data_IF_002708343741
#
_entry.id   IF_002708343741
#
_cell.length_a   1.000
_cell.length_b   1.000
_cell.length_c   1.000
_cell.angle_alpha   90.00
_cell.angle_beta   90.00
_cell.angle_gamma   90.00
#
_symmetry.space_group_name_H-M   'P 1'
#
loop_
_entity.id
_entity.type
_entity.pdbx_description
1 polymer ?
#
# COMPACT_ATOMS: atom_id res chain seq x y z
N UNK A 1 25.28 -9.19 -16.78
CA UNK A 1 25.47 -9.36 -15.09
C UNK A 1 24.21 -10.02 -15.00
N UNK A 2 23.81 -11.28 -14.06
CA UNK A 2 22.82 -12.45 -13.77
C UNK A 2 22.57 -11.39 -12.01
N UNK A 3 21.38 -11.36 -11.82
CA UNK A 3 20.73 -11.00 -10.70
C UNK A 3 21.11 -12.11 -10.11
N UNK A 4 21.31 -12.49 -8.42
CA UNK A 4 21.64 -13.24 -7.57
C UNK A 4 20.23 -13.42 -6.13
N UNK A 5 19.95 -14.29 -5.40
CA UNK A 5 18.95 -14.21 -4.51
C UNK A 5 18.61 -13.64 -3.59
N UNK A 6 19.26 -12.53 -3.58
CA UNK A 6 19.55 -11.15 -2.57
C UNK A 6 18.88 -10.34 -3.62
N UNK A 7 19.29 -9.80 -4.95
CA UNK A 7 18.42 -8.99 -5.72
C UNK A 7 17.20 -9.68 -6.15
N UNK A 8 16.63 -10.86 -6.23
CA UNK A 8 15.46 -11.40 -6.40
C UNK A 8 14.51 -10.75 -5.12
N UNK A 9 14.68 -10.60 -4.14
CA UNK A 9 14.26 -10.07 -3.24
C UNK A 9 13.43 -8.88 -3.52
N UNK A 10 14.38 -7.93 -4.04
CA UNK A 10 14.12 -6.49 -4.21
C UNK A 10 13.08 -6.91 -5.41
N UNK A 11 13.55 -7.60 -7.01
CA UNK A 11 12.75 -7.54 -7.74
C UNK A 11 11.33 -7.79 -7.37
N UNK A 12 10.78 -8.92 -6.25
CA UNK A 12 9.74 -9.82 -6.25
C UNK A 12 8.81 -8.78 -5.56
N UNK A 13 9.63 -7.55 -4.48
CA UNK A 13 9.41 -6.57 -3.49
C UNK A 13 8.67 -5.79 -4.37
N UNK A 14 9.32 -5.28 -5.42
CA UNK A 14 9.09 -3.99 -6.47
C UNK A 14 7.90 -4.59 -7.13
N UNK A 15 7.80 -5.77 -8.16
CA UNK A 15 6.72 -6.72 -8.05
C UNK A 15 5.44 -6.08 -7.95
N UNK A 16 5.33 -6.59 -6.16
CA UNK A 16 3.92 -6.89 -5.75
C UNK A 16 3.54 -5.73 -5.16
N UNK A 17 4.03 -4.67 -4.75
CA UNK A 17 4.42 -3.17 -4.24
C UNK A 17 4.20 -1.95 -5.33
N UNK A 18 5.52 -2.32 -6.17
CA UNK A 18 5.27 -0.79 -7.16
C UNK A 18 6.53 -0.26 -6.48
N UNK A 19 6.91 1.22 -6.85
CA UNK A 19 8.13 1.89 -6.90
C UNK A 19 8.52 1.97 -5.37
N UNK A 20 9.83 1.70 -5.42
CA UNK A 20 10.59 2.12 -3.62
C UNK A 20 11.58 3.08 -3.85
N UNK A 21 11.84 3.24 -2.65
CA UNK A 21 13.14 4.35 -1.71
C UNK A 21 14.24 3.25 -1.83
N UNK A 22 15.15 3.36 -2.30
CA UNK A 22 16.77 2.97 -2.07
C UNK A 22 16.72 2.72 -0.80
N UNK A 23 16.26 3.57 0.14
CA UNK A 23 15.72 3.35 1.64
C UNK A 23 15.43 2.05 1.63
N UNK A 24 14.06 1.90 1.36
CA UNK A 24 12.93 1.06 1.70
C UNK A 24 13.86 -0.59 0.99
N UNK A 25 14.56 -0.32 -0.02
CA UNK A 25 14.88 -1.48 -0.43
C UNK A 25 16.13 -2.09 0.26
N UNK A 26 17.02 -1.53 1.12
CA UNK A 26 18.09 -1.33 1.95
C UNK A 26 17.93 -2.18 3.50
N UNK A 27 16.19 -1.67 3.46
CA UNK A 27 15.57 -1.89 4.63
C UNK A 27 15.32 -3.37 4.69
N UNK A 28 14.72 -3.90 3.20
CA UNK A 28 14.16 -5.21 3.01
C UNK A 28 15.65 -6.23 3.36
N UNK A 29 16.63 -6.05 2.98
CA UNK A 29 17.85 -7.20 2.55
C UNK A 29 18.75 -6.23 3.81
N UNK A 30 18.40 -6.01 5.17
CA UNK A 30 19.69 -5.55 5.97
C UNK A 30 19.93 -6.30 6.58
N UNK A 31 19.26 -7.78 6.92
CA UNK A 31 20.03 -9.10 6.80
C UNK A 31 20.71 -9.62 6.43
N UNK A 32 21.17 -9.23 5.14
CA UNK A 32 22.60 -9.38 3.74
C UNK A 32 23.04 -8.79 3.61
N UNK A 33 22.52 -7.23 3.72
CA UNK A 33 23.64 -5.94 3.29
C UNK A 33 23.70 -5.29 4.56
N UNK A 34 24.82 -5.56 5.32
CA UNK A 34 25.60 -4.74 6.23
C UNK A 34 25.78 -3.70 6.43
N UNK A 35 26.17 -2.73 5.20
CA UNK A 35 26.11 -1.60 4.71
C UNK A 35 25.42 -1.07 3.79
N UNK A 36 24.56 -0.03 4.06
CA UNK A 36 24.06 0.55 3.38
C UNK A 36 24.51 1.32 1.72
N UNK A 37 26.03 1.43 1.73
CA UNK A 37 26.47 1.80 0.43
C UNK A 37 26.66 0.84 -0.20
N UNK A 38 26.97 -0.38 0.16
CA UNK A 38 27.18 -1.93 -0.94
C UNK A 38 25.71 -2.21 -1.65
N UNK A 39 24.99 -1.78 -0.54
CA UNK A 39 23.30 -1.85 -1.21
C UNK A 39 22.76 -0.83 -1.68
N UNK A 40 23.05 0.58 -2.03
CA UNK A 40 22.82 1.50 -2.88
C UNK A 40 23.89 1.21 -4.35
N UNK A 41 25.21 0.97 -4.18
CA UNK A 41 26.08 0.38 -4.99
C UNK A 41 25.60 -0.73 -6.06
N UNK A 42 24.65 -1.75 -5.39
CA UNK A 42 24.44 -2.75 -6.01
C UNK A 42 23.37 -2.24 -7.09
N UNK A 43 22.21 -1.60 -6.28
CA UNK A 43 20.89 -0.67 -6.85
C UNK A 43 21.40 -0.02 -8.05
N UNK A 44 22.37 0.56 -7.68
CA UNK A 44 22.93 1.38 -9.35
C UNK A 44 23.44 0.33 -10.47
N UNK A 45 24.36 -0.88 -10.26
CA UNK A 45 24.82 -1.90 -11.14
C UNK A 45 22.89 -2.57 -11.83
N UNK A 46 22.36 -2.58 -10.66
CA UNK A 46 21.29 -3.13 -11.23
C UNK A 46 20.26 -2.52 -12.85
N UNK A 47 20.09 -0.70 -12.25
CA UNK A 47 19.79 -0.03 -13.04
C UNK A 47 21.14 -0.07 -14.28
N UNK A 48 21.99 0.31 -14.18
CA UNK A 48 23.22 -0.15 -15.19
C UNK A 48 22.47 -1.26 -16.58
N UNK A 49 22.29 -2.18 -15.50
CA UNK A 49 22.38 -3.71 -16.27
C UNK A 49 20.76 -3.68 -17.00
N UNK A 50 20.35 -2.55 -16.64
CA UNK A 50 18.42 -2.50 -16.94
C UNK A 50 17.74 -3.44 -16.93
N UNK A 51 18.00 -3.62 -15.49
CA UNK A 51 16.90 -4.56 -14.23
C UNK A 51 16.24 -3.47 -13.98
N UNK A 52 16.40 -2.40 -13.48
CA UNK A 52 15.50 -1.32 -12.33
C UNK A 52 15.71 -0.11 -13.36
N UNK A 53 15.02 0.58 -13.44
CA UNK A 53 14.53 2.23 -13.98
C UNK A 53 14.10 3.07 -12.91
N UNK A 54 14.53 4.34 -12.87
CA UNK A 54 14.01 5.52 -11.99
C UNK A 54 12.56 5.96 -12.78
N UNK A 55 11.61 6.15 -12.36
CA UNK A 55 10.63 6.55 -12.76
C UNK A 55 11.12 7.84 -13.62
N UNK A 56 10.15 8.58 -14.69
CA UNK A 56 10.61 9.53 -15.75
C UNK A 56 10.46 10.84 -14.35
N UNK A 57 9.24 10.84 -13.33
CA UNK A 57 9.45 12.25 -12.78
C UNK A 57 10.29 12.28 -11.72
N UNK A 58 11.27 11.16 -10.99
CA UNK A 58 11.98 11.72 -10.56
C UNK A 58 13.31 11.78 -11.39
N UNK A 59 13.88 13.16 -11.80
CA UNK A 59 14.86 13.21 -12.49
C UNK A 59 16.57 13.14 -11.45
N UNK A 60 17.07 12.44 -11.74
CA UNK A 60 18.65 12.69 -11.65
C UNK A 60 19.56 14.19 -11.31
N UNK A 61 19.35 14.61 -10.18
CA UNK A 61 19.93 15.92 -9.80
C UNK A 61 21.38 15.38 -8.88
N UNK A 62 21.97 16.29 -9.53
CA UNK A 62 23.56 16.73 -8.62
C UNK A 62 23.48 16.91 -7.52
N UNK A 63 22.48 16.70 -6.72
CA UNK A 63 22.51 15.91 -5.23
C UNK A 63 21.41 15.13 -4.85
N UNK A 64 21.62 14.15 -5.66
CA UNK A 64 20.60 12.90 -5.81
C UNK A 64 21.41 11.78 -4.09
N UNK A 65 22.42 11.95 -4.04
CA UNK A 65 23.27 11.50 -3.02
C UNK A 65 22.18 12.41 -1.81
N UNK A 66 20.99 13.01 -1.36
CA UNK A 66 20.80 13.61 -0.47
C UNK A 66 18.76 13.18 -0.11
N UNK A 67 18.62 12.79 -1.59
CA UNK A 67 17.66 12.41 -2.19
C UNK A 67 17.14 10.50 -2.31
N UNK A 68 16.58 10.41 -1.55
CA UNK A 68 16.48 8.65 -1.98
C UNK A 68 16.60 8.27 -3.85
N UNK A 69 16.61 7.66 -4.05
CA UNK A 69 16.57 7.03 -5.74
C UNK A 69 14.66 6.47 -5.05
N UNK A 70 14.52 6.47 -6.21
CA UNK A 70 12.87 5.54 -6.29
C UNK A 70 13.27 4.80 -7.17
N UNK A 71 13.20 3.22 -7.56
CA UNK A 71 13.51 2.28 -8.31
C UNK A 71 12.27 1.51 -8.52
N UNK A 72 12.18 1.21 -9.78
CA UNK A 72 10.98 0.50 -10.42
C UNK A 72 11.83 -0.97 -11.19
N UNK A 73 10.58 -1.79 -11.52
CA UNK A 73 11.31 -2.66 -12.57
C UNK A 73 11.33 -2.58 -13.48
N UNK A 74 12.13 -2.58 -14.85
CA UNK A 74 11.94 -3.02 -15.88
C UNK A 74 11.28 -4.42 -16.64
N UNK A 75 10.75 -3.90 -18.17
CA UNK A 75 9.88 -5.26 -18.18
C UNK A 75 10.90 -6.68 -18.66
N UNK A 76 12.56 -6.28 -18.44
CA UNK A 76 13.39 -7.30 -18.64
C UNK A 76 13.73 -7.35 -17.29
N UNK A 77 13.27 -7.10 -16.02
CA UNK A 77 13.13 -7.62 -14.53
C UNK A 77 11.94 -8.78 -14.84
N UNK A 78 10.86 -8.14 -15.15
CA UNK A 78 9.43 -8.53 -14.92
C UNK A 78 9.67 -10.01 -16.28
N UNK A 79 10.05 -10.13 -17.62
CA UNK A 79 10.70 -11.23 -17.92
C UNK A 79 11.26 -11.83 -17.23
N UNK A 80 12.52 -11.45 -16.44
CA UNK A 80 13.28 -12.48 -16.00
C UNK A 80 12.89 -12.95 -14.77
N UNK A 81 12.00 -12.59 -13.90
CA UNK A 81 11.14 -13.08 -13.34
C UNK A 81 10.44 -14.16 -13.60
N UNK A 82 9.59 -13.90 -14.39
CA UNK A 82 8.88 -15.34 -15.42
C UNK A 82 9.48 -15.75 -15.85
N UNK A 83 10.56 -16.08 -16.70
CA UNK A 83 11.41 -17.12 -17.18
C UNK A 83 11.96 -18.22 -16.07
N UNK A 84 11.95 -17.58 -14.79
CA UNK A 84 12.65 -18.37 -13.54
C UNK A 84 10.98 -19.11 -12.72
N UNK A 85 9.81 -18.97 -12.97
CA UNK A 85 8.97 -18.98 -12.34
C UNK A 85 8.37 -18.54 -11.16
N UNK A 86 8.87 -17.11 -10.77
CA UNK A 86 9.09 -16.42 -9.91
C UNK A 86 8.02 -15.06 -9.62
N UNK A 87 7.46 -14.68 -11.25
CA UNK A 87 6.74 -13.70 -10.98
C UNK A 87 5.20 -13.95 -10.38
N UNK A 88 4.77 -12.81 -9.60
CA UNK A 88 3.42 -12.91 -9.10
C UNK A 88 2.81 -11.83 -9.63
N UNK A 89 1.35 -12.86 -10.18
CA UNK A 89 0.08 -11.74 -11.09
C UNK A 89 0.31 -10.30 -9.65
N UNK A 90 0.29 -8.92 -10.59
CA UNK A 90 0.48 -7.45 -9.58
C UNK A 90 -0.68 -6.96 -10.01
N UNK A 91 -1.09 -6.72 -8.76
CA UNK A 91 -2.28 -5.59 -8.36
C UNK A 91 -1.86 -4.35 -8.33
N UNK A 92 -1.60 -3.44 -9.25
CA UNK A 92 -0.84 -2.09 -9.32
C UNK A 92 -1.89 -0.97 -8.79
N UNK A 93 -1.52 -0.06 -8.06
CA UNK A 93 -2.85 1.15 -8.02
C UNK A 93 -2.62 1.83 -9.63
N UNK A 94 -3.57 2.43 -10.06
CA UNK A 94 -3.92 3.18 -11.53
C UNK A 94 -3.61 4.49 -11.02
N UNK A 95 -3.16 5.43 -12.03
CA UNK A 95 -3.42 6.79 -11.80
C UNK A 95 -2.34 7.56 -11.67
N UNK A 96 -1.82 9.00 -10.94
CA UNK A 96 -0.89 9.78 -10.81
C UNK A 96 0.48 8.53 -10.36
N UNK A 97 1.18 9.24 -10.95
CA UNK A 97 2.57 8.24 -10.51
C UNK A 97 3.02 8.92 -8.51
N UNK A 98 2.86 9.92 -8.33
CA UNK A 98 2.59 10.27 -7.29
C UNK A 98 1.58 9.35 -5.85
N UNK A 99 0.41 9.58 -6.28
CA UNK A 99 -0.28 8.66 -5.70
C UNK A 99 -0.17 6.90 -5.66
N UNK A 100 0.08 6.53 -6.99
CA UNK A 100 0.73 5.21 -7.17
C UNK A 100 1.89 4.69 -6.04
N UNK A 101 2.57 5.89 -6.27
CA UNK A 101 4.15 5.67 -5.17
C UNK A 101 3.69 5.69 -3.37
N UNK A 102 2.55 6.69 -2.88
CA UNK A 102 2.37 6.78 -1.76
C UNK A 102 1.63 5.76 -1.69
N UNK A 103 0.66 4.87 -2.25
CA UNK A 103 0.25 3.72 -1.82
C UNK A 103 1.13 3.10 -1.92
N UNK A 104 2.10 2.45 -2.76
CA UNK A 104 3.13 1.24 -2.99
C UNK A 104 4.09 1.65 -1.50
N UNK A 105 4.41 2.68 -1.40
CA UNK A 105 5.00 2.82 -0.04
C UNK A 105 4.81 2.71 1.46
N UNK A 106 3.39 2.77 1.42
CA UNK A 106 2.49 2.44 2.70
C UNK A 106 1.94 0.62 2.47
N UNK A 107 1.93 0.24 1.88
CA UNK A 107 1.93 -1.19 1.20
C UNK A 107 3.26 -2.05 1.74
N UNK A 108 4.36 -1.41 1.41
CA UNK A 108 5.32 -1.90 1.56
C UNK A 108 6.06 -1.64 2.85
N UNK A 109 5.93 -0.41 3.16
CA UNK A 109 6.15 -0.55 4.68
C UNK A 109 5.33 -1.63 5.77
N UNK A 110 3.93 -1.69 5.72
CA UNK A 110 2.79 -2.95 6.03
C UNK A 110 3.70 -4.21 5.95
N UNK A 111 4.08 -4.39 4.75
CA UNK A 111 4.40 -5.64 4.72
C UNK A 111 5.65 -6.04 5.34
N UNK A 112 6.83 -5.00 5.27
CA UNK A 112 7.98 -5.20 5.93
C UNK A 112 8.12 -5.46 7.86
N UNK A 113 6.66 -4.42 8.15
CA UNK A 113 6.78 -4.25 9.71
C UNK A 113 5.92 -5.43 9.91
N UNK A 114 4.90 -6.26 9.14
CA UNK A 114 4.30 -7.50 9.63
C UNK A 114 5.49 -8.81 9.42
N UNK A 115 6.37 -8.85 8.48
CA UNK A 115 7.65 -9.72 8.07
C UNK A 115 8.00 -9.47 9.61
N UNK A 116 8.92 -8.21 10.09
CA UNK A 116 9.47 -8.53 11.42
C UNK A 116 8.62 -8.52 12.55
N UNK A 117 7.66 -8.43 12.41
CA UNK A 117 6.24 -8.95 13.80
C UNK A 117 6.13 -10.54 13.87
N UNK A 118 6.48 -11.32 12.65
CA UNK A 118 6.22 -12.69 12.55
C UNK A 118 4.31 -12.74 11.53
N UNK A 119 4.47 -11.57 11.42
CA UNK A 119 2.84 -11.42 11.07
C UNK A 119 2.59 -11.74 9.25
N UNK A 120 2.22 -12.86 8.86
CA UNK A 120 1.89 -12.69 7.01
C UNK A 120 1.38 -11.82 6.45
N UNK A 121 2.11 -10.55 5.24
CA UNK A 121 1.39 -10.08 4.77
C UNK A 121 0.87 -11.40 3.51
N UNK A 122 -0.53 -10.75 2.77
CA UNK A 122 -1.19 -11.58 1.64
C UNK A 122 -1.79 -10.62 0.57
N UNK A 123 -0.81 -10.32 0.02
CA UNK A 123 -1.40 -9.29 -0.98
C UNK A 123 -2.35 -9.63 -1.64
N UNK A 124 -2.92 -8.45 -2.37
CA UNK A 124 -3.96 -8.49 -3.36
C UNK A 124 -4.43 -9.92 -4.25
N UNK A 125 -3.18 -10.30 -4.89
CA UNK A 125 -3.45 -11.66 -5.91
C UNK A 125 -3.90 -12.63 -5.14
N UNK A 126 -3.51 -13.04 -4.10
CA UNK A 126 -3.27 -13.99 -3.04
C UNK A 126 -5.01 -14.28 -2.91
N UNK A 127 -5.76 -12.96 -2.40
CA UNK A 127 -7.07 -12.95 -2.20
C UNK A 127 -7.94 -13.14 -3.25
N UNK A 128 -7.37 -12.32 -4.16
CA UNK A 128 -8.71 -12.07 -5.73
C UNK A 128 -8.58 -13.43 -6.36
N UNK A 129 -7.25 -14.08 -5.94
CA UNK A 129 -7.41 -15.38 -7.17
C UNK A 129 -8.35 -16.78 -6.61
N UNK A 130 -8.69 -16.63 -5.23
CA UNK A 130 -9.46 -17.47 -4.13
C UNK A 130 -10.81 -17.63 -4.93
N UNK A 131 -11.48 -16.75 -5.48
CA UNK A 131 -12.83 -16.40 -6.77
C UNK A 131 -12.84 -16.22 -8.22
N UNK A 132 -11.58 -15.47 -8.40
CA UNK A 132 -11.29 -14.82 -10.20
C UNK A 132 -12.24 -13.51 -9.76
N UNK A 133 -12.38 -13.22 -8.56
CA UNK A 133 -12.65 -11.17 -8.13
C UNK A 133 -11.70 -10.40 -8.56
N UNK A 134 -12.41 -9.29 -9.19
CA UNK A 134 -11.59 -8.28 -9.39
C UNK A 134 -11.39 -7.15 -8.38
N UNK A 135 -10.55 -6.21 -8.30
CA UNK A 135 -10.24 -5.68 -7.13
C UNK A 135 -11.78 -4.71 -7.11
N UNK A 136 -12.48 -4.48 -7.65
CA UNK A 136 -13.68 -3.35 -7.79
C UNK A 136 -14.72 -4.01 -6.94
N UNK A 137 -15.33 -3.69 -5.81
CA UNK A 137 -16.57 -4.13 -5.24
C UNK A 137 -17.76 -3.54 -5.63
N UNK A 138 -18.94 -4.59 -6.14
CA UNK A 138 -19.90 -4.11 -6.67
C UNK A 138 -20.98 -3.38 -5.68
N UNK A 139 -21.45 -2.26 -6.00
CA UNK A 139 -22.56 -1.86 -5.20
C UNK A 139 -23.27 -0.81 -5.33
N UNK A 140 -24.63 -1.26 -5.91
CA UNK A 140 -25.72 -0.34 -6.14
C UNK A 140 -25.90 0.03 -7.67
N UNK A 141 -25.36 -0.59 -8.45
CA UNK A 141 -25.01 -0.14 -9.84
C UNK A 141 -23.94 0.09 -10.24
N UNK A 142 -22.76 0.30 -9.15
CA UNK A 142 -21.60 1.45 -8.98
C UNK A 142 -20.88 -0.18 -8.51
N UNK A 143 -19.46 0.58 -9.11
CA UNK A 143 -17.83 -0.30 -8.37
C UNK A 143 -16.94 0.57 -7.55
N UNK A 144 -17.11 0.33 -6.54
CA UNK A 144 -15.69 0.15 -5.66
C UNK A 144 -14.50 0.05 -5.91
N UNK A 145 -13.33 0.79 -6.40
CA UNK A 145 -12.28 -0.11 -6.36
C UNK A 145 -11.21 1.18 -5.50
N UNK A 146 -11.35 -0.01 -4.66
CA UNK A 146 -9.85 0.52 -3.69
C UNK A 146 -8.55 0.72 -4.12
N UNK A 147 -7.57 2.06 -3.80
CA UNK A 147 -6.60 1.45 -4.58
C UNK A 147 -5.46 0.48 -4.01
N UNK A 148 -5.53 -0.14 -2.87
CA UNK A 148 -4.85 -1.55 -2.48
C UNK A 148 -6.00 -2.54 -1.95
N UNK A 149 -5.69 -3.59 -1.72
CA UNK A 149 -6.75 -4.64 -0.91
C UNK A 149 -5.28 -5.55 -0.67
N UNK A 150 -5.00 -6.06 1.13
CA UNK A 150 -3.95 -6.79 1.42
C UNK A 150 -4.71 -7.76 2.68
N UNK A 151 -4.51 -8.63 3.35
CA UNK A 151 -4.61 -8.90 4.38
C UNK A 151 -3.22 -9.22 5.10
N UNK A 152 -3.74 -9.38 7.01
CA UNK A 152 -2.82 -9.67 7.46
C UNK A 152 -3.32 -10.93 8.24
N UNK A 153 -2.28 -12.11 8.45
CA UNK A 153 -2.46 -13.28 9.46
C UNK A 153 -1.89 -13.29 10.69
N UNK A 154 -2.60 -13.19 11.63
CA UNK A 154 -1.70 -13.31 13.19
C UNK A 154 -2.26 -14.82 13.43
N UNK A 155 -1.58 -15.13 14.52
CA UNK A 155 -1.78 -16.43 15.16
C UNK A 155 -3.40 -16.76 15.43
N UNK A 156 -3.81 -15.67 15.20
CA UNK A 156 -5.56 -15.51 16.24
C UNK A 156 -6.19 -15.45 14.93
N UNK A 157 -6.36 -15.13 13.51
CA UNK A 157 -7.08 -14.82 12.61
C UNK A 157 -6.51 -14.69 11.58
N UNK A 158 -7.16 -13.90 10.61
CA UNK A 158 -6.90 -13.15 9.62
C UNK A 158 -7.94 -11.74 9.73
N UNK A 159 -7.48 -10.90 9.58
CA UNK A 159 -8.08 -9.23 9.22
C UNK A 159 -7.71 -8.80 7.75
N UNK A 160 -9.15 -8.55 6.92
CA UNK A 160 -8.70 -7.93 5.48
C UNK A 160 -8.88 -6.18 5.89
N UNK A 161 -7.73 -5.75 4.86
CA UNK A 161 -7.45 -4.33 4.64
C UNK A 161 -8.16 -3.53 3.05
N UNK A 162 -8.89 -2.66 2.82
CA UNK A 162 -8.68 -1.60 1.75
C UNK A 162 -7.46 -0.72 2.26
N UNK A 163 -6.99 -0.09 1.06
CA UNK A 163 -6.07 1.11 1.59
C UNK A 163 -7.00 2.12 0.13
N UNK A 164 -6.73 3.15 0.96
CA UNK A 164 -7.39 4.59 0.26
C UNK A 164 -6.36 5.77 0.62
N UNK A 165 -5.64 6.13 -0.21
CA UNK A 165 -4.45 7.38 -0.38
C UNK A 165 -4.86 8.57 -0.81
N UNK A 166 -5.20 9.36 -0.26
CA UNK A 166 -5.85 10.64 -0.15
C UNK A 166 -4.72 11.99 -0.01
N UNK A 167 -4.05 12.44 -1.31
CA UNK A 167 -3.52 13.37 -1.58
C UNK A 167 -3.68 15.04 -1.66
N UNK A 168 -4.54 14.93 -0.81
CA UNK A 168 -5.89 16.09 -1.02
C UNK A 168 -6.24 16.75 -2.24
N UNK A 169 -6.51 15.88 -3.52
CA UNK A 169 -7.18 16.09 -5.19
C UNK A 169 -8.14 15.80 -4.53
N UNK A 170 -9.10 15.14 -4.34
CA UNK A 170 -10.65 14.57 -3.84
C UNK A 170 -11.10 15.40 -3.12
N UNK A 171 -12.52 16.30 -3.50
CA UNK A 171 -13.28 17.08 -2.71
C UNK A 171 -14.29 16.20 -1.49
N UNK A 172 -14.30 16.82 -0.34
CA UNK A 172 -14.61 16.25 0.56
C UNK A 172 -16.16 15.90 0.78
N UNK A 173 -16.99 16.39 -0.10
CA UNK A 173 -18.25 17.12 -0.56
C UNK A 173 -18.57 17.17 -2.26
N UNK A 174 -19.28 16.66 -3.15
CA UNK A 174 -19.31 16.62 -4.45
C UNK A 174 -20.86 16.33 -4.52
N UNK A 175 -21.39 18.03 -5.40
CA UNK A 175 -22.66 17.91 -5.96
C UNK A 175 -22.55 17.37 -7.53
N UNK A 176 -21.69 17.22 -7.90
CA UNK A 176 -20.59 16.87 -9.26
C UNK A 176 -20.73 15.17 -10.09
N UNK A 177 -20.96 14.50 -10.87
CA UNK A 177 -20.43 13.02 -10.95
C UNK A 177 -19.07 13.01 -10.93
N UNK A 178 -18.25 13.60 -9.64
CA UNK A 178 -16.92 13.39 -9.41
C UNK A 178 -16.79 12.70 -8.01
N UNK A 179 -16.03 11.43 -7.81
CA UNK A 179 -15.68 11.05 -6.96
C UNK A 179 -15.50 11.80 -5.36
N UNK A 180 -15.98 11.95 -4.61
CA UNK A 180 -16.11 12.20 -3.07
C UNK A 180 -15.17 11.94 -1.92
N UNK A 181 -14.89 12.00 -1.17
CA UNK A 181 -14.28 11.47 0.20
C UNK A 181 -16.20 11.04 1.08
N UNK A 182 -16.88 11.86 0.90
CA UNK A 182 -18.17 11.47 1.39
C UNK A 182 -18.89 10.02 0.79
N UNK A 183 -19.07 10.06 -0.65
CA UNK A 183 -19.42 9.02 -1.74
C UNK A 183 -18.55 7.80 -1.01
N UNK A 184 -16.89 8.06 -1.09
CA UNK A 184 -16.25 6.45 -0.43
C UNK A 184 -16.64 6.56 0.70
N UNK A 185 -17.31 7.19 1.54
CA UNK A 185 -17.13 6.67 3.23
C UNK A 185 -19.03 5.93 3.09
N UNK A 186 -19.80 6.67 2.15
CA UNK A 186 -20.92 5.97 1.85
C UNK A 186 -20.98 4.65 1.16
N UNK A 187 -19.86 4.34 0.33
CA UNK A 187 -19.88 3.02 0.23
C UNK A 187 -19.18 2.15 0.92
N UNK A 188 -18.45 2.24 1.38
CA UNK A 188 -17.84 1.15 2.53
C UNK A 188 -18.53 1.12 3.26
N UNK A 189 -19.75 1.88 4.06
CA UNK A 189 -20.42 1.70 4.82
C UNK A 189 -21.55 0.93 4.40
N UNK A 190 -21.86 1.07 3.05
CA UNK A 190 -22.91 -0.13 2.24
C UNK A 190 -21.85 -1.55 2.18
N UNK A 191 -20.91 -1.65 1.94
CA UNK A 191 -20.26 -2.96 1.84
C UNK A 191 -20.31 -3.41 3.39
N UNK A 192 -19.70 -2.94 4.01
CA UNK A 192 -19.18 -3.31 5.58
C UNK A 192 -20.59 -3.61 6.06
N UNK A 193 -22.09 -3.10 5.92
CA UNK A 193 -23.12 -3.68 6.05
C UNK A 193 -23.73 -4.80 5.90
N UNK A 194 -22.96 -4.49 4.35
CA UNK A 194 -23.40 -6.21 3.50
C UNK A 194 -23.02 -7.12 3.55
N UNK A 195 -21.85 -6.86 3.92
CA UNK A 195 -20.73 -7.97 4.19
C UNK A 195 -20.40 -8.40 2.59
N UNK A 196 -20.52 -7.36 1.65
CA UNK A 196 -20.30 -7.48 0.31
C UNK A 196 -18.77 -8.09 -0.15
N UNK A 197 -17.51 -8.22 0.56
CA UNK A 197 -16.51 -8.12 0.73
C UNK A 197 -16.44 -9.77 0.98
N UNK A 198 -17.43 -9.61 1.76
CA UNK A 198 -17.19 -11.55 1.97
C UNK A 198 -17.51 -12.41 0.96
N UNK A 199 -18.61 -12.01 0.21
CA UNK A 199 -19.50 -12.52 -0.79
C UNK A 199 -18.19 -12.35 -2.22
N UNK A 200 -17.75 -11.15 -2.26
CA UNK A 200 -17.38 -10.82 -3.40
C UNK A 200 -16.03 -11.51 -3.40
N UNK A 201 -14.87 -11.63 -2.25
CA UNK A 201 -13.71 -11.65 -2.41
C UNK A 201 -13.48 -13.47 -1.75
N UNK A 202 -14.47 -13.71 -1.33
CA UNK A 202 -14.75 -15.01 -0.76
C UNK A 202 -14.01 -15.27 0.60
N UNK A 203 -13.37 -13.88 1.13
CA UNK A 203 -12.79 -14.21 2.44
C UNK A 203 -14.02 -13.92 3.95
N UNK A 204 -13.99 -14.98 4.95
CA UNK A 204 -14.69 -14.69 6.31
C UNK A 204 -14.18 -13.27 7.23
N UNK A 205 -12.95 -13.03 6.47
CA UNK A 205 -12.06 -11.91 7.82
C UNK A 205 -12.77 -10.48 7.84
N UNK A 206 -13.06 -10.10 8.46
CA UNK A 206 -13.57 -8.77 9.26
C UNK A 206 -12.52 -7.71 8.13
N UNK A 207 -13.46 -6.87 7.53
CA UNK A 207 -12.71 -5.86 6.68
C UNK A 207 -12.78 -4.67 7.33
N UNK A 208 -11.22 -3.93 7.03
CA UNK A 208 -11.10 -2.66 8.41
C UNK A 208 -10.43 -1.66 6.85
N UNK A 209 -11.59 -0.10 6.45
CA UNK A 209 -10.59 0.44 5.27
C UNK A 209 -9.61 1.45 5.90
N UNK A 210 -8.24 1.46 5.29
CA UNK A 210 -7.55 2.47 5.78
C UNK A 210 -7.30 3.65 4.94
N UNK A 211 -7.38 4.93 5.47
CA UNK A 211 -7.27 5.92 4.84
C UNK A 211 -6.11 6.82 5.18
N UNK A 212 -5.11 6.80 4.57
CA UNK A 212 -4.19 7.85 4.68
C UNK A 212 -3.86 8.89 3.97
N UNK A 213 -3.70 10.14 4.79
CA UNK A 213 -3.91 11.45 4.48
C UNK A 213 -2.26 12.01 4.26
N UNK A 214 -2.07 12.55 3.36
CA UNK A 214 -0.93 14.10 3.93
C UNK A 214 -0.79 15.39 4.83
N UNK A 215 -1.90 15.31 5.22
CA UNK A 215 -2.26 16.59 5.83
C UNK A 215 -3.53 16.28 7.49
N UNK A 216 -2.82 16.53 8.56
CA UNK A 216 -3.97 16.61 9.62
C UNK A 216 -5.56 17.08 9.83
N UNK A 217 -5.06 18.38 8.63
CA UNK A 217 -6.34 19.10 8.24
C UNK A 217 -7.66 17.91 7.96
N UNK A 218 -7.14 17.44 6.83
CA UNK A 218 -7.76 16.58 6.06
C UNK A 218 -8.54 15.72 6.57
N UNK A 219 -7.62 14.43 7.20
CA UNK A 219 -7.62 13.44 8.02
C UNK A 219 -8.57 13.95 9.34
N UNK A 220 -8.82 15.14 9.67
CA UNK A 220 -9.75 15.29 11.08
C UNK A 220 -11.26 16.02 10.28
N UNK A 221 -10.80 16.65 9.21
CA UNK A 221 -12.20 16.52 8.03
C UNK A 221 -13.00 15.46 7.91
N UNK A 222 -12.33 14.43 7.88
CA UNK A 222 -12.93 13.63 7.46
C UNK A 222 -13.19 12.73 8.47
N UNK A 223 -12.70 12.63 9.38
CA UNK A 223 -12.95 11.69 10.92
C UNK A 223 -14.23 12.50 10.87
N UNK A 224 -15.08 13.52 10.98
CA UNK A 224 -16.11 14.49 11.16
C UNK A 224 -16.62 14.08 10.53
N UNK A 225 -16.19 14.09 9.49
CA UNK A 225 -17.69 13.59 7.93
C UNK A 225 -18.08 12.37 8.21
N UNK A 226 -17.08 11.22 8.82
CA UNK A 226 -17.63 9.50 9.07
C UNK A 226 -18.17 9.35 10.40
N UNK A 227 -18.27 10.91 11.26
CA UNK A 227 -19.28 10.17 12.71
C UNK A 227 -20.32 11.42 12.15
N UNK A 228 -20.24 12.33 11.03
CA UNK A 228 -22.01 13.18 10.81
C UNK A 228 -22.90 11.60 10.08
N UNK A 229 -22.16 11.12 8.53
CA UNK A 229 -22.70 10.38 7.93
C UNK A 229 -23.19 8.81 8.70
N UNK A 230 -22.11 8.07 9.32
CA UNK A 230 -21.95 7.00 9.18
C UNK A 230 -21.51 6.21 10.46
N UNK A 231 -21.99 6.69 11.73
CA UNK A 231 -21.51 6.57 12.84
C UNK A 231 -21.51 4.93 13.26
N UNK A 232 -22.48 3.90 12.58
CA UNK A 232 -22.51 3.21 12.80
C UNK A 232 -21.09 1.81 11.87
N UNK A 233 -20.32 2.34 11.29
CA UNK A 233 -19.30 1.96 10.14
C UNK A 233 -18.05 2.37 11.02
N UNK A 234 -18.23 3.82 11.70
CA UNK A 234 -16.47 4.51 12.03
C UNK A 234 -16.30 3.49 12.74
N UNK A 235 -15.95 2.52 13.19
CA UNK A 235 -15.16 1.26 13.94
C UNK A 235 -13.81 0.92 12.66
N UNK A 236 -14.86 0.55 11.67
CA UNK A 236 -14.15 -0.24 10.74
C UNK A 236 -13.32 0.52 9.56
N UNK A 237 -13.44 2.16 9.58
CA UNK A 237 -12.80 3.59 8.51
C UNK A 237 -11.51 4.06 9.98
N UNK A 238 -10.63 3.60 9.58
CA UNK A 238 -9.37 4.14 10.17
C UNK A 238 -8.17 4.77 9.37
N UNK A 239 -8.06 5.76 10.17
CA UNK A 239 -7.42 7.33 9.91
C UNK A 239 -6.18 7.45 10.38
N UNK A 240 -5.02 7.39 9.12
CA UNK A 240 -3.96 8.12 9.79
C UNK A 240 -3.19 9.18 8.56
N UNK A 241 -2.28 9.57 9.26
CA UNK A 241 -1.69 10.74 8.55
C UNK A 241 0.00 10.73 8.41
N UNK A 242 0.43 10.29 7.19
CA UNK A 242 1.46 9.60 6.67
C UNK A 242 2.02 11.28 5.54
N UNK A 243 3.24 11.56 6.53
CA UNK A 243 3.79 12.79 4.95
C UNK A 243 4.35 11.73 3.59
N UNK A 244 4.39 11.90 2.69
CA UNK A 244 4.90 11.70 1.49
C UNK A 244 6.44 11.76 1.28
N UNK A 245 7.20 11.97 1.95
CA UNK A 245 8.14 11.95 2.11
C UNK A 245 9.22 10.72 2.35
N UNK A 246 10.74 10.54 2.08
CA UNK A 246 11.88 9.17 2.08
C UNK A 246 11.94 9.06 3.25
N UNK A 247 11.53 9.96 4.64
CA UNK A 247 11.78 9.97 6.06
C UNK A 247 11.11 8.57 6.54
N UNK A 248 11.61 7.89 6.20
CA UNK A 248 11.68 6.35 7.46
C UNK A 248 11.67 6.79 8.82
N UNK A 249 10.85 7.24 9.81
CA UNK A 249 10.63 7.53 11.29
C UNK A 249 11.15 5.60 11.64
N UNK A 250 11.96 5.92 11.79
CA UNK A 250 13.26 4.64 12.21
C UNK A 250 12.13 3.99 14.26
N UNK A 251 11.13 5.24 14.39
CA UNK A 251 11.33 5.14 16.13
C UNK A 251 9.78 3.85 16.48
N UNK A 252 8.53 4.11 15.20
CA UNK A 252 7.46 3.08 15.53
C UNK A 252 7.25 2.27 13.97
N UNK A 253 6.88 0.95 14.43
CA UNK A 253 6.28 -0.11 13.10
C UNK A 253 5.15 0.64 13.06
N UNK A 254 5.17 0.72 11.87
CA UNK A 254 3.48 1.31 10.70
C UNK A 254 2.10 0.14 11.77
N UNK A 255 2.30 -0.92 12.25
CA UNK A 255 1.55 -1.73 12.97
C UNK A 255 1.27 -1.45 14.26
N UNK A 256 2.00 -0.43 15.16
CA UNK A 256 2.20 -0.27 16.41
C UNK A 256 1.63 1.69 16.07
N UNK A 257 1.88 1.87 15.18
CA UNK A 257 1.16 3.21 15.08
C UNK A 257 -0.44 3.19 15.49
N UNK A 258 -0.87 4.56 16.21
CA UNK A 258 -2.60 4.23 16.06
C UNK A 258 -3.14 5.06 14.96
N UNK A 259 -4.13 4.25 14.41
CA UNK A 259 -4.43 4.57 13.85
C UNK A 259 -6.23 5.13 13.94
N UNK A 260 -6.67 6.52 14.02
CA UNK A 260 -7.86 7.06 14.37
C UNK A 260 -8.94 6.33 14.11
N UNK A 261 -10.06 6.87 14.97
CA UNK A 261 -11.26 6.43 14.24
C UNK A 261 -12.15 7.09 14.47
N UNK A 262 -13.18 7.82 14.19
CA UNK A 262 -14.58 8.23 14.21
C UNK A 262 -15.04 7.81 15.51
N UNK A 263 -15.43 8.46 16.82
CA UNK A 263 -16.84 7.80 17.73
C UNK A 263 -15.91 6.63 18.58
N UNK A 264 -14.63 6.44 18.18
CA UNK A 264 -13.74 5.41 18.82
C UNK A 264 -12.58 5.26 19.46
N UNK A 265 -12.01 4.58 19.98
CA UNK A 265 -11.00 4.33 20.62
C UNK A 265 -9.78 4.30 19.52
N UNK A 266 -8.51 4.57 19.08
CA UNK A 266 -7.38 4.55 18.32
C UNK A 266 -7.26 2.84 18.14
N UNK A 267 -7.44 2.86 16.79
CA UNK A 267 -6.44 1.21 16.37
C UNK A 267 -5.58 0.70 16.32
N UNK A 268 -4.46 -0.13 16.14
CA UNK A 268 -3.41 -0.45 15.87
C UNK A 268 -3.75 -1.90 14.70
N UNK A 269 -2.70 -1.57 13.88
CA UNK A 269 -2.83 -2.98 12.64
C UNK A 269 -1.91 -4.50 13.87
N UNK A 270 -1.56 -4.02 14.77
CA UNK A 270 -0.71 -5.51 15.79
C UNK A 270 -1.81 -6.45 16.10
N UNK A 271 -2.66 -6.09 16.19
CA UNK A 271 -4.00 -7.18 17.11
C UNK A 271 -4.85 -7.80 15.95
#
# INVERSE_FOLDING_TARGET
MRPTNREVRWFKHLERHGPQSSFRLFELTSDTHRCKDTALRQLQRLRAGGFLCLPPQQRATERAEFNPYIYDLTPKAQRWLFDLDLAEPTVRPTGHWWHSYMVSSITSEIDLAATHAGVRYIPAHEILTRKGASLGMPIGGKTLIPDQLFALKYPTGFRAYTLEADRGTEPLKSSAARKSLEESILQYADILRHNTHKTHYGVQANLMALFVFTTQYRANRFLQLVADITPQSAANLLVQVQHTGPSISANSSILHRPWKRALNPDATLST
#
